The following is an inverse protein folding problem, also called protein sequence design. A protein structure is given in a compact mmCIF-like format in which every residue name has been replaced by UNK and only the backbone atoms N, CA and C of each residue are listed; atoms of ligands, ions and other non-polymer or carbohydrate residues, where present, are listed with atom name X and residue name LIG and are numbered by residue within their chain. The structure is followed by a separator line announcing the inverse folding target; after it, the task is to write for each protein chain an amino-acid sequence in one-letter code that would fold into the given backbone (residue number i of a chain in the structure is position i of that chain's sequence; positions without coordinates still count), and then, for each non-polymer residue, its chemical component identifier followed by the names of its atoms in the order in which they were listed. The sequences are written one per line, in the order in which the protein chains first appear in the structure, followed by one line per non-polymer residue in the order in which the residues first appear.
data_IF_564629112555
#
_entry.id   IF_564629112555
#
_cell.length_a   1.000
_cell.length_b   1.000
_cell.length_c   1.000
_cell.angle_alpha   90.00
_cell.angle_beta   90.00
_cell.angle_gamma   90.00
#
_symmetry.space_group_name_H-M   'P 1'
#
loop_
_entity.id
_entity.type
_entity.pdbx_description
1 polymer ?
#
# COMPACT_ATOMS: atom_id res chain seq x y z
N UNK A 1 3.11 -37.38 64.99
CA UNK A 1 3.38 -37.74 63.92
C UNK A 1 3.32 -36.17 62.74
N UNK A 2 4.28 -35.60 63.02
CA UNK A 2 4.84 -34.04 62.18
C UNK A 2 5.64 -34.15 60.94
N UNK A 3 5.36 -33.10 60.49
CA UNK A 3 5.79 -32.44 59.53
C UNK A 3 5.38 -31.88 58.26
N UNK A 4 4.37 -31.22 58.07
CA UNK A 4 4.45 -30.35 56.74
C UNK A 4 4.42 -28.77 57.24
N UNK A 5 6.13 -28.62 56.89
CA UNK A 5 6.45 -27.31 56.77
C UNK A 5 7.68 -26.92 55.91
N UNK A 6 7.44 -27.29 54.00
CA UNK A 6 8.64 -27.18 53.15
C UNK A 6 8.52 -25.93 52.51
N UNK A 7 7.36 -25.29 53.27
CA UNK A 7 7.05 -24.02 52.16
C UNK A 7 8.02 -22.95 52.67
N UNK A 8 8.51 -22.61 53.49
CA UNK A 8 9.26 -21.24 54.12
C UNK A 8 10.56 -21.13 53.68
N UNK A 9 11.43 -22.64 53.70
CA UNK A 9 12.71 -22.31 53.53
C UNK A 9 12.82 -21.99 52.01
N UNK A 10 12.15 -22.70 50.70
CA UNK A 10 12.25 -22.62 49.66
C UNK A 10 12.05 -21.08 48.84
N UNK A 11 10.67 -20.29 49.54
CA UNK A 11 10.17 -19.04 49.51
C UNK A 11 11.60 -18.22 50.31
N UNK A 12 12.22 -18.25 50.86
CA UNK A 12 13.21 -17.53 51.79
C UNK A 12 14.63 -17.85 50.41
N UNK A 13 15.09 -19.24 50.06
CA UNK A 13 16.25 -19.23 49.28
C UNK A 13 15.81 -18.57 48.00
N UNK A 14 14.45 -18.23 47.11
CA UNK A 14 13.93 -17.29 46.12
C UNK A 14 14.49 -16.33 46.30
N UNK A 15 14.07 -15.59 47.32
CA UNK A 15 14.27 -14.60 47.56
C UNK A 15 15.91 -14.03 47.50
N UNK A 16 16.46 -14.63 48.22
CA UNK A 16 18.29 -14.58 48.00
C UNK A 16 18.86 -15.02 46.60
N UNK A 17 18.14 -15.98 45.93
CA UNK A 17 18.63 -15.99 44.28
C UNK A 17 18.43 -14.75 43.68
N UNK A 18 17.18 -14.00 44.17
CA UNK A 18 17.04 -13.00 42.92
C UNK A 18 17.68 -11.78 43.52
N UNK A 19 17.80 -11.53 45.25
CA UNK A 19 18.73 -10.32 45.75
C UNK A 19 20.38 -10.87 45.36
N UNK A 20 20.48 -11.78 44.84
CA UNK A 20 22.29 -12.31 44.17
C UNK A 20 21.96 -11.39 42.63
N UNK A 21 21.27 -12.10 42.14
CA UNK A 21 21.47 -11.53 41.02
C UNK A 21 20.89 -10.37 40.46
N UNK A 22 20.30 -9.61 41.69
CA UNK A 22 20.19 -7.87 40.97
C UNK A 22 21.46 -7.72 41.23
N UNK A 23 21.91 -8.09 42.58
CA UNK A 23 23.33 -7.47 43.11
C UNK A 23 24.15 -7.52 41.99
N UNK A 24 24.52 -8.34 40.45
CA UNK A 24 25.28 -8.25 39.45
C UNK A 24 25.34 -6.93 39.10
N UNK A 25 26.49 -6.27 38.94
CA UNK A 25 27.24 -4.88 38.98
C UNK A 25 27.28 -4.95 37.01
N UNK A 26 27.59 -6.32 36.73
CA UNK A 26 28.29 -5.78 35.20
C UNK A 26 26.90 -7.04 34.37
N UNK A 27 26.61 -6.15 33.00
CA UNK A 27 25.73 -6.67 31.83
C UNK A 27 26.21 -8.16 31.25
N UNK A 28 27.87 -8.13 31.59
CA UNK A 28 28.21 -9.53 31.05
C UNK A 28 28.04 -10.88 32.28
N UNK A 29 28.13 -10.51 33.43
CA UNK A 29 27.76 -11.61 34.69
C UNK A 29 26.46 -11.63 34.91
N UNK A 30 25.21 -10.68 34.68
CA UNK A 30 24.15 -10.79 34.61
C UNK A 30 23.60 -11.58 33.31
N UNK A 31 24.12 -11.56 31.65
CA UNK A 31 24.08 -12.52 30.73
C UNK A 31 24.36 -13.78 31.26
N UNK A 32 25.95 -14.17 31.85
CA UNK A 32 26.42 -15.21 32.15
C UNK A 32 25.37 -15.79 33.25
N UNK A 33 24.95 -15.62 34.23
CA UNK A 33 24.08 -15.78 35.14
C UNK A 33 22.41 -16.59 34.59
N UNK A 34 22.08 -15.51 33.97
CA UNK A 34 20.72 -15.84 33.13
C UNK A 34 20.69 -16.89 31.89
N UNK A 35 21.88 -17.06 31.45
CA UNK A 35 22.43 -18.09 29.99
C UNK A 35 22.32 -19.45 31.23
N UNK A 36 23.03 -19.30 32.20
CA UNK A 36 22.95 -20.80 32.79
C UNK A 36 21.76 -21.11 33.89
N UNK A 37 20.99 -20.02 34.47
CA UNK A 37 20.11 -20.35 34.64
C UNK A 37 19.08 -21.05 33.41
N UNK A 38 19.09 -20.34 32.35
CA UNK A 38 18.27 -21.39 31.24
C UNK A 38 18.85 -22.63 30.56
N UNK A 39 20.20 -23.19 30.68
CA UNK A 39 20.43 -24.31 30.41
C UNK A 39 20.04 -25.31 31.24
N UNK A 40 19.83 -24.87 32.39
CA UNK A 40 19.17 -26.14 33.55
C UNK A 40 17.49 -26.24 33.22
N UNK A 41 17.36 -25.17 32.90
CA UNK A 41 15.65 -25.81 32.90
C UNK A 41 15.35 -27.26 31.95
N UNK A 42 14.25 -27.73 32.31
CA UNK A 42 13.62 -29.04 31.72
C UNK A 42 12.53 -28.41 30.47
N UNK A 43 12.28 -29.42 29.86
CA UNK A 43 11.48 -29.18 28.62
C UNK A 43 9.83 -28.38 29.55
N UNK A 44 9.34 -29.11 30.47
CA UNK A 44 7.78 -28.76 31.33
C UNK A 44 8.31 -26.76 31.64
N UNK A 45 9.68 -26.72 32.06
CA UNK A 45 10.02 -25.53 32.88
C UNK A 45 9.97 -24.31 31.28
N UNK A 46 10.58 -25.20 30.02
CA UNK A 46 10.75 -24.40 29.16
C UNK A 46 9.38 -23.66 27.97
N UNK A 47 8.42 -24.77 28.47
CA UNK A 47 6.97 -24.62 27.74
C UNK A 47 6.39 -23.63 28.46
N UNK A 48 6.48 -22.83 29.71
CA UNK A 48 6.07 -22.26 30.83
C UNK A 48 6.88 -20.98 30.41
N UNK A 49 8.17 -20.96 30.82
CA UNK A 49 8.51 -19.59 29.68
C UNK A 49 8.05 -19.18 28.59
N UNK A 50 8.37 -20.64 27.70
CA UNK A 50 7.75 -19.59 26.59
C UNK A 50 6.16 -19.05 26.70
N UNK A 51 5.29 -19.76 27.41
CA UNK A 51 4.29 -18.69 27.74
C UNK A 51 3.89 -17.66 28.00
N UNK A 52 5.33 -17.32 29.27
CA UNK A 52 5.31 -15.97 29.86
C UNK A 52 5.97 -14.99 29.11
N UNK A 53 6.87 -15.13 28.36
CA UNK A 53 7.47 -14.49 27.34
C UNK A 53 6.56 -14.29 26.39
N UNK A 54 5.79 -14.82 25.64
CA UNK A 54 4.54 -14.83 24.49
C UNK A 54 3.46 -14.06 25.72
N UNK A 55 2.97 -14.07 26.44
CA UNK A 55 2.45 -12.92 27.41
C UNK A 55 3.24 -11.21 28.09
N UNK A 56 4.58 -11.03 27.88
CA UNK A 56 5.17 -10.13 27.23
C UNK A 56 5.02 -9.28 25.72
N UNK A 57 4.56 -8.34 25.63
CA UNK A 57 4.39 -7.66 24.15
C UNK A 57 6.10 -7.09 24.19
N UNK A 58 7.05 -7.37 23.25
CA UNK A 58 8.47 -6.61 22.66
C UNK A 58 7.62 -5.94 21.69
N UNK A 59 6.13 -5.46 21.64
CA UNK A 59 5.70 -4.37 20.76
C UNK A 59 6.14 -3.11 21.20
N UNK A 60 7.03 -2.56 20.57
CA UNK A 60 7.43 -1.15 20.47
C UNK A 60 6.73 -0.20 19.59
N UNK A 61 5.95 0.81 19.38
CA UNK A 61 5.39 1.60 18.55
C UNK A 61 6.70 2.50 18.18
N UNK A 62 7.41 1.77 17.57
CA UNK A 62 8.65 2.58 16.36
C UNK A 62 8.29 3.69 16.25
N UNK A 63 7.23 4.31 15.18
CA UNK A 63 6.12 5.48 14.45
C UNK A 63 5.62 6.42 15.25
N UNK A 64 5.38 5.82 16.57
CA UNK A 64 4.56 6.50 17.71
C UNK A 64 5.77 7.32 18.49
N UNK A 65 6.58 6.56 18.71
CA UNK A 65 7.54 6.96 20.22
C UNK A 65 8.87 7.51 19.21
N UNK A 66 9.23 7.48 18.03
CA UNK A 66 10.24 8.40 17.61
C UNK A 66 10.01 9.77 17.52
N UNK A 67 11.31 10.34 17.04
CA UNK A 67 11.31 12.07 16.60
C UNK A 67 10.43 11.90 15.44
N UNK A 68 9.78 12.99 15.30
CA UNK A 68 9.48 13.34 13.97
C UNK A 68 10.79 13.26 12.86
N UNK A 69 11.73 13.35 13.17
CA UNK A 69 12.84 13.63 11.80
C UNK A 69 12.86 12.04 11.77
N UNK A 70 13.17 10.92 12.99
CA UNK A 70 12.98 9.74 12.26
C UNK A 70 12.10 8.91 12.00
N UNK A 71 11.18 8.98 12.46
CA UNK A 71 9.86 9.38 11.49
C UNK A 71 9.42 9.37 9.92
N UNK A 72 10.26 10.11 9.75
CA UNK A 72 10.12 10.68 8.36
C UNK A 72 11.32 10.03 7.56
N UNK A 73 12.47 9.79 8.31
CA UNK A 73 13.60 8.80 7.58
C UNK A 73 12.76 7.63 7.33
N UNK A 74 11.70 6.70 8.09
CA UNK A 74 11.55 5.87 8.18
C UNK A 74 10.33 5.60 6.76
N UNK A 75 9.23 6.97 6.88
CA UNK A 75 8.18 7.00 5.94
C UNK A 75 8.80 7.04 4.54
N UNK A 76 10.16 8.19 4.77
CA UNK A 76 10.30 7.79 2.68
C UNK A 76 10.25 6.80 1.89
N UNK A 77 10.60 5.52 2.94
CA UNK A 77 10.68 4.13 2.53
C UNK A 77 8.97 3.67 2.41
N UNK A 78 7.98 4.39 2.65
CA UNK A 78 7.09 3.75 2.42
C UNK A 78 6.43 4.15 0.82
N UNK A 79 5.21 3.19 0.70
CA UNK A 79 4.36 3.47 -0.47
C UNK A 79 3.18 4.68 -0.24
N UNK A 80 2.94 5.05 -1.24
CA UNK A 80 1.74 6.11 -0.73
C UNK A 80 0.36 5.29 -0.49
N UNK A 81 0.21 4.03 -1.00
CA UNK A 81 -0.58 2.59 -0.50
C UNK A 81 -0.42 3.00 1.22
N UNK A 82 0.78 2.42 1.74
CA UNK A 82 0.66 1.77 2.75
C UNK A 82 0.92 3.14 3.98
N UNK A 83 1.30 4.87 3.45
CA UNK A 83 0.99 5.40 4.31
C UNK A 83 -0.75 6.02 4.17
N UNK A 84 -1.55 5.55 2.97
CA UNK A 84 -3.07 5.59 3.96
C UNK A 84 -3.68 4.50 4.76
N UNK A 85 -2.77 3.41 4.38
CA UNK A 85 -3.44 2.15 5.79
C UNK A 85 -3.02 3.01 7.32
N UNK A 86 -1.19 2.87 7.22
CA UNK A 86 -1.11 3.63 8.30
C UNK A 86 -1.48 4.52 9.25
N UNK A 87 -1.87 5.41 8.31
CA UNK A 87 -2.76 6.52 9.08
C UNK A 87 -4.11 6.21 10.19
N UNK A 88 -4.20 5.12 9.52
CA UNK A 88 -5.43 4.54 10.63
C UNK A 88 -5.45 3.79 11.62
N UNK A 89 -4.12 3.59 11.88
CA UNK A 89 -3.40 2.66 13.14
C UNK A 89 -3.54 3.30 14.12
N UNK A 90 -3.09 4.95 14.52
CA UNK A 90 -3.74 5.50 15.43
C UNK A 90 -3.66 7.23 15.15
N UNK A 91 -4.03 7.79 16.26
CA UNK A 91 -4.10 9.14 16.26
C UNK A 91 -2.87 10.00 16.21
N UNK A 92 -1.66 9.57 16.75
CA UNK A 92 -0.18 10.27 16.90
C UNK A 92 -0.20 9.71 15.26
N UNK A 93 0.02 8.65 14.58
CA UNK A 93 -0.05 8.09 13.26
C UNK A 93 -0.64 8.77 12.14
N UNK A 94 -1.90 8.99 12.57
CA UNK A 94 -2.09 10.02 11.28
C UNK A 94 -1.36 11.42 11.08
N UNK A 95 -1.62 12.15 12.86
CA UNK A 95 -1.29 13.34 12.97
C UNK A 95 0.49 13.46 12.21
N UNK A 96 1.04 12.19 12.58
CA UNK A 96 2.59 12.53 11.95
C UNK A 96 2.78 13.14 10.42
N UNK A 97 2.00 11.43 10.19
CA UNK A 97 2.00 10.76 8.35
C UNK A 97 1.23 11.81 7.54
N UNK A 98 0.03 12.42 8.44
CA UNK A 98 -0.70 13.49 7.55
C UNK A 98 -0.16 15.50 7.86
N UNK A 99 1.39 15.28 8.45
CA UNK A 99 2.48 16.39 8.20
C UNK A 99 2.62 16.83 7.30
N UNK A 100 3.18 18.07 6.70
CA UNK A 100 3.18 18.93 5.86
C UNK A 100 4.45 18.06 5.22
N UNK A 101 5.50 18.08 5.82
CA UNK A 101 7.04 17.47 5.55
C UNK A 101 6.89 16.24 4.99
N UNK A 102 6.25 15.43 6.05
CA UNK A 102 5.97 14.03 5.15
C UNK A 102 5.29 13.76 3.93
N UNK A 103 4.23 14.64 3.77
CA UNK A 103 3.57 14.26 2.63
C UNK A 103 4.38 14.72 1.56
N UNK A 104 5.12 16.30 1.82
CA UNK A 104 5.75 16.35 0.82
C UNK A 104 7.37 15.49 0.17
N UNK A 105 7.69 14.83 1.49
CA UNK A 105 8.65 13.68 1.14
C UNK A 105 7.81 12.71 0.12
N UNK A 106 7.34 12.00 0.33
CA UNK A 106 6.67 10.79 -0.19
C UNK A 106 6.31 11.07 -1.73
N UNK A 107 5.49 12.39 -1.63
CA UNK A 107 5.29 13.26 -3.33
C UNK A 107 6.74 13.27 -4.01
N UNK A 108 7.78 14.45 -3.42
CA UNK A 108 8.65 14.44 -4.06
C UNK A 108 9.46 12.93 -4.93
N UNK A 109 9.19 12.08 -3.82
CA UNK A 109 9.88 11.20 -4.26
C UNK A 109 9.07 10.29 -5.24
N UNK A 110 7.80 10.74 -5.23
CA UNK A 110 6.99 9.78 -5.83
C UNK A 110 6.57 10.26 -7.71
N UNK A 111 6.43 11.49 -7.50
CA UNK A 111 6.29 11.89 -8.61
C UNK A 111 7.72 12.44 -9.43
N UNK A 112 8.93 12.16 -9.11
CA UNK A 112 10.48 12.65 -9.38
C UNK A 112 9.85 14.01 -9.71
N UNK A 113 9.54 14.74 -8.83
CA UNK A 113 8.59 16.09 -9.67
C UNK A 113 8.54 16.90 -8.21
N UNK A 114 9.26 17.57 -7.78
CA UNK A 114 9.48 18.43 -6.30
C UNK A 114 8.89 19.60 -6.81
N UNK A 115 8.17 19.90 -7.71
CA UNK A 115 7.09 21.75 -7.70
C UNK A 115 6.26 20.87 -7.56
N UNK A 116 5.06 20.14 -7.74
CA UNK A 116 3.27 19.65 -7.66
C UNK A 116 3.21 19.49 -6.20
N UNK A 117 2.05 20.76 -6.20
CA UNK A 117 1.54 20.93 -4.37
C UNK A 117 0.65 20.16 -5.05
N UNK A 118 0.12 18.77 -4.39
CA UNK A 118 -0.78 18.38 -4.24
C UNK A 118 -1.44 18.41 -2.99
N UNK A 119 -3.20 18.45 -2.95
CA UNK A 119 -3.69 18.82 -1.92
C UNK A 119 -3.99 16.98 -1.32
N UNK A 120 -4.18 17.03 -0.23
CA UNK A 120 -4.05 15.87 0.99
C UNK A 120 -5.45 14.95 0.21
N UNK A 121 -6.16 15.97 -0.31
CA UNK A 121 -7.24 14.73 -0.98
C UNK A 121 -7.14 13.96 -2.13
N UNK A 122 -6.37 14.44 -2.92
CA UNK A 122 -6.01 14.27 -4.63
C UNK A 122 -4.96 13.08 -3.97
N UNK A 123 -3.84 13.10 -3.20
CA UNK A 123 -2.46 12.18 -2.71
C UNK A 123 -3.40 11.22 -2.21
N UNK A 124 -4.93 11.03 -1.13
CA UNK A 124 -5.65 10.47 -0.34
C UNK A 124 -6.46 9.27 -1.67
N UNK A 125 -7.30 9.89 -2.73
CA UNK A 125 -7.71 9.42 -3.93
C UNK A 125 -7.20 8.84 -4.47
N UNK A 126 -5.35 8.83 -4.93
CA UNK A 126 -4.94 8.18 -5.34
C UNK A 126 -4.21 6.62 -4.39
N UNK A 127 -4.02 7.00 -3.61
CA UNK A 127 -3.55 6.09 -2.38
C UNK A 127 -4.86 5.00 -2.59
N UNK A 128 -6.42 5.31 -2.55
CA UNK A 128 -7.20 4.16 -2.80
C UNK A 128 -7.36 3.93 -3.77
N UNK A 129 -6.96 4.21 -5.13
CA UNK A 129 -6.90 3.88 -6.14
C UNK A 129 -5.85 2.75 -6.50
N UNK A 130 -4.94 3.08 -5.79
CA UNK A 130 -3.66 2.23 -5.65
C UNK A 130 -4.30 0.62 -5.23
N UNK A 131 -4.72 1.07 -3.95
CA UNK A 131 -4.60 -0.06 -2.92
C UNK A 131 -5.90 -0.63 -3.49
N UNK A 132 -6.69 -0.38 -4.34
CA UNK A 132 -7.93 -0.74 -4.78
C UNK A 132 -7.36 -1.84 -5.70
N UNK A 133 -6.30 -1.56 -6.94
CA UNK A 133 -6.02 -2.15 -7.94
C UNK A 133 -4.88 -2.96 -7.57
N UNK A 134 -4.31 -2.85 -6.12
CA UNK A 134 -3.30 -3.81 -5.87
C UNK A 134 -3.78 -5.25 -5.17
N UNK A 135 -5.12 -4.83 -4.64
CA UNK A 135 -6.26 -5.73 -4.29
C UNK A 135 -7.29 -6.65 -5.29
N UNK A 136 -6.92 -6.10 -6.20
CA UNK A 136 -8.16 -7.01 -7.43
C UNK A 136 -9.10 -6.32 -7.52
N UNK A 137 -9.36 -5.17 -7.27
CA UNK A 137 -10.73 -4.46 -6.58
C UNK A 137 -10.47 -3.17 -7.67
N UNK A 138 -9.97 -3.17 -9.06
CA UNK A 138 -10.21 -2.39 -9.65
C UNK A 138 -11.49 -1.41 -9.27
N UNK A 139 -11.76 -0.02 -9.21
CA UNK A 139 -13.38 0.25 -8.81
C UNK A 139 -14.16 0.37 -10.22
N UNK A 140 -15.21 -0.41 -10.50
CA UNK A 140 -15.76 -0.98 -11.76
C UNK A 140 -16.87 -0.06 -11.27
N UNK A 141 -16.58 0.51 -10.11
CA UNK A 141 -17.99 1.42 -9.95
C UNK A 141 -17.36 3.43 -10.40
N UNK A 142 -15.90 3.63 -10.32
CA UNK A 142 -15.73 4.92 -11.05
C UNK A 142 -15.44 4.37 -12.41
N UNK A 143 -15.10 3.36 -12.97
CA UNK A 143 -14.51 2.54 -14.20
C UNK A 143 -16.28 2.46 -14.61
N UNK A 144 -17.07 1.78 -14.93
CA UNK A 144 -18.42 2.38 -15.19
C UNK A 144 -19.05 3.31 -14.97
N UNK A 145 -18.98 4.38 -13.74
CA UNK A 145 -19.37 5.68 -13.58
C UNK A 145 -18.78 6.87 -14.66
N UNK A 146 -17.38 6.23 -15.12
CA UNK A 146 -16.43 6.99 -15.95
C UNK A 146 -16.59 6.56 -17.60
N UNK A 147 -17.10 5.22 -17.87
CA UNK A 147 -16.92 4.67 -18.86
C UNK A 147 -18.75 4.99 -19.18
N UNK A 148 -19.64 4.75 -18.70
CA UNK A 148 -21.11 5.59 -18.55
C UNK A 148 -20.85 7.18 -18.83
N UNK A 149 -20.15 8.15 -18.09
CA UNK A 149 -20.02 9.45 -18.82
C UNK A 149 -18.91 9.58 -19.62
N UNK A 150 -18.15 8.54 -20.25
CA UNK A 150 -17.42 9.25 -21.01
C UNK A 150 -18.19 9.05 -23.00
N UNK A 151 -19.61 8.22 -22.04
CA UNK A 151 -20.77 7.67 -22.95
C UNK A 151 -21.61 8.61 -23.05
N UNK A 152 -21.41 9.45 -22.25
CA UNK A 152 -22.51 10.82 -21.68
C UNK A 152 -21.87 12.38 -21.95
N UNK A 153 -20.72 12.28 -22.08
CA UNK A 153 -19.93 13.47 -22.07
C UNK A 153 -18.94 14.09 -23.56
N UNK A 154 -19.74 13.16 -24.56
CA UNK A 154 -18.83 13.53 -25.97
C UNK A 154 -20.14 13.97 -27.02
N UNK A 155 -20.07 15.37 -26.84
CA UNK A 155 -21.32 16.20 -27.62
C UNK A 155 -22.91 16.22 -27.55
N UNK A 156 -23.67 15.70 -26.51
CA UNK A 156 -25.07 16.30 -25.87
C UNK A 156 -25.58 15.56 -26.73
N UNK A 157 -25.66 14.71 -27.16
CA UNK A 157 -26.59 13.88 -28.00
C UNK A 157 -26.00 12.74 -27.76
N UNK A 158 -27.95 11.17 -27.16
CA UNK A 158 -27.05 10.09 -26.71
C UNK A 158 -27.16 9.37 -28.11
N UNK A 159 -25.87 8.81 -28.40
CA UNK A 159 -25.66 8.06 -29.87
C UNK A 159 -26.32 6.55 -28.86
N UNK A 160 -27.56 6.36 -29.72
CA UNK A 160 -27.86 4.85 -29.50
C UNK A 160 -27.25 3.43 -30.66
N UNK A 161 -26.12 3.84 -30.25
CA UNK A 161 -25.16 2.18 -31.15
C UNK A 161 -23.96 2.00 -30.31
N UNK A 162 -23.61 3.16 -29.33
CA UNK A 162 -22.88 2.05 -27.98
C UNK A 162 -22.34 1.18 -28.38
N UNK A 163 -21.89 0.38 -28.71
CA UNK A 163 -21.69 -1.26 -28.28
C UNK A 163 -20.74 -0.99 -27.29
N UNK A 164 -20.41 -1.74 -26.43
CA UNK A 164 -19.36 -2.08 -25.29
C UNK A 164 -17.78 -2.18 -25.66
N UNK A 165 -16.86 -1.36 -25.11
CA UNK A 165 -16.06 -1.75 -25.99
C UNK A 165 -15.03 -3.06 -25.51
N UNK A 166 -15.01 -3.95 -26.87
CA UNK A 166 -15.03 -5.32 -27.27
C UNK A 166 -13.17 -5.51 -26.75
N UNK A 167 -12.68 -6.03 -26.50
CA UNK A 167 -10.95 -6.24 -27.02
C UNK A 167 -10.53 -5.67 -28.06
N UNK A 168 -10.92 -5.80 -29.73
CA UNK A 168 -10.60 -5.34 -30.35
C UNK A 168 -11.42 -4.47 -31.40
N UNK A 169 -11.71 -3.82 -30.41
CA UNK A 169 -12.26 -2.05 -30.71
C UNK A 169 -11.75 -1.06 -29.61
N UNK A 170 -11.25 -1.57 -28.44
CA UNK A 170 -10.24 -0.30 -27.84
C UNK A 170 -8.90 -1.06 -27.21
N UNK A 171 -7.81 -0.43 -27.50
CA UNK A 171 -6.07 -0.87 -27.04
C UNK A 171 -5.90 0.34 -26.20
N UNK A 172 -4.85 0.15 -25.35
CA UNK A 172 -4.39 0.77 -24.28
C UNK A 172 -2.97 0.65 -24.00
N UNK A 173 -1.77 1.37 -24.47
CA UNK A 173 -0.22 1.44 -24.27
C UNK A 173 -0.06 2.71 -23.95
N UNK A 174 0.99 2.87 -22.89
CA UNK A 174 1.62 3.74 -22.09
C UNK A 174 0.74 5.14 -21.43
N UNK A 175 -0.55 5.18 -21.50
CA UNK A 175 -1.09 6.29 -21.03
C UNK A 175 -1.75 7.27 -22.43
N UNK A 176 -1.61 5.81 -23.62
CA UNK A 176 -2.60 6.19 -24.46
C UNK A 176 -3.89 5.23 -24.65
N UNK A 177 -5.25 5.79 -24.80
CA UNK A 177 -6.04 5.06 -25.12
C UNK A 177 -6.53 5.08 -26.68
N UNK A 178 -6.54 4.26 -27.47
CA UNK A 178 -7.67 4.13 -28.64
C UNK A 178 -9.03 3.15 -28.93
N UNK A 179 -9.84 4.31 -29.54
CA UNK A 179 -11.10 2.67 -29.65
C UNK A 179 -11.50 4.00 -31.05
N UNK A 180 -12.96 2.84 -31.06
CA UNK A 180 -13.43 2.83 -32.57
C UNK A 180 -15.33 3.92 -32.05
N UNK A 181 -15.11 5.04 -32.75
CA UNK A 181 -15.65 6.14 -31.77
C UNK A 181 -17.64 5.56 -32.82
N UNK A 182 -17.45 5.50 -34.05
CA UNK A 182 -17.77 4.44 -35.08
C UNK A 182 -17.17 3.74 -35.88
N UNK A 183 -17.39 2.65 -37.08
CA UNK A 183 -17.23 1.39 -37.28
C UNK A 183 -15.99 2.25 -38.59
N UNK A 184 -15.76 3.40 -38.94
CA UNK A 184 -15.33 4.12 -39.48
C UNK A 184 -14.03 4.94 -38.88
N UNK A 185 -14.14 5.26 -37.64
CA UNK A 185 -13.75 6.36 -37.08
C UNK A 185 -12.67 5.92 -35.61
N UNK A 186 -11.46 5.94 -35.91
CA UNK A 186 -10.71 5.74 -34.48
C UNK A 186 -10.27 6.49 -34.13
N UNK A 187 -10.38 6.68 -32.76
CA UNK A 187 -10.12 8.42 -31.84
C UNK A 187 -8.74 7.96 -30.93
N UNK A 188 -7.88 8.16 -31.08
CA UNK A 188 -6.46 8.49 -29.77
C UNK A 188 -6.97 9.53 -29.29
N UNK A 189 -6.44 8.97 -27.37
CA UNK A 189 -6.97 10.05 -26.05
C UNK A 189 -4.85 9.95 -25.73
N UNK A 190 -4.49 10.89 -25.79
CA UNK A 190 -3.77 11.16 -24.79
C UNK A 190 -3.76 11.66 -23.22
N UNK A 191 -3.94 10.27 -22.33
CA UNK A 191 -4.24 11.13 -20.83
C UNK A 191 -3.18 11.69 -20.36
N UNK A 192 -1.87 12.07 -20.85
CA UNK A 192 -0.68 12.53 -20.03
C UNK A 192 -1.11 14.21 -20.76
N UNK A 193 -1.37 14.11 -21.80
CA UNK A 193 -1.28 15.43 -23.01
C UNK A 193 -2.14 16.11 -22.97
N UNK A 194 -3.85 15.63 -22.24
CA UNK A 194 -5.17 15.59 -23.19
C UNK A 194 -5.41 15.81 -24.50
N UNK A 195 -4.42 15.15 -25.90
CA UNK A 195 -4.67 15.41 -26.72
C UNK A 195 -5.67 14.23 -27.01
N UNK A 196 -6.28 14.91 -28.04
CA UNK A 196 -7.20 14.03 -28.70
C UNK A 196 -6.98 13.98 -30.48
N UNK A 197 -6.87 12.45 -31.37
CA UNK A 197 -6.57 12.75 -32.49
C UNK A 197 -7.74 11.76 -32.91
N UNK A 198 -8.05 11.97 -34.25
CA UNK A 198 -9.11 11.37 -35.08
C UNK A 198 -8.38 11.17 -36.29
N UNK A 199 -8.76 9.29 -36.57
CA UNK A 199 -8.36 8.51 -37.98
C UNK A 199 -9.59 8.23 -38.64
N UNK A 200 -9.35 8.66 -39.85
CA UNK A 200 -10.37 7.64 -41.00
C UNK A 200 -9.51 7.25 -42.49
N UNK A 201 -10.18 6.17 -42.93
CA UNK A 201 -9.44 5.90 -44.29
C UNK A 201 -10.00 6.70 -44.86
N UNK A 202 -9.04 7.08 -46.20
CA UNK A 202 -9.91 7.52 -47.20
C UNK A 202 -11.41 7.08 -47.94
N UNK A 203 -11.02 5.57 -47.87
CA UNK A 203 -12.87 5.44 -48.36
C UNK A 203 -13.53 5.11 -47.21
N UNK A 204 -13.28 5.33 -45.95
CA UNK A 204 -14.25 5.48 -44.93
C UNK A 204 -14.43 3.65 -44.41
N UNK A 205 -13.39 2.72 -44.54
CA UNK A 205 -13.08 1.62 -44.86
C UNK A 205 -13.73 1.13 -43.12
N UNK A 206 -14.36 -0.21 -42.72
CA UNK A 206 -14.65 -0.38 -41.82
C UNK A 206 -13.67 -1.49 -40.89
N UNK A 207 -13.59 -0.49 -39.73
CA UNK A 207 -12.15 -0.53 -39.20
C UNK A 207 -12.79 -1.93 -38.51
N UNK A 208 -12.10 -3.07 -38.05
CA UNK A 208 -12.10 -4.39 -37.65
C UNK A 208 -11.51 -4.79 -36.09
N UNK A 209 -10.38 -4.12 -35.91
CA UNK A 209 -9.27 -4.39 -35.02
C UNK A 209 -8.99 -3.13 -34.38
N UNK A 210 -8.08 -2.70 -33.42
CA UNK A 210 -7.12 -1.56 -33.02
C UNK A 210 -6.53 -1.89 -32.48
N UNK A 211 -5.01 -1.31 -32.50
CA UNK A 211 -3.77 -1.57 -31.83
C UNK A 211 -3.32 -0.49 -31.55
N UNK A 212 -2.54 0.00 -30.28
CA UNK A 212 -1.53 1.28 -30.32
C UNK A 212 -0.36 0.56 -29.53
N UNK A 213 1.00 0.96 -29.79
CA UNK A 213 1.94 0.95 -29.08
C UNK A 213 2.69 2.44 -28.45
N UNK A 214 3.72 2.68 -28.24
CA UNK A 214 4.16 3.85 -27.84
C UNK A 214 4.33 4.93 -29.13
N UNK A 215 4.89 4.47 -30.37
CA UNK A 215 5.04 5.52 -31.64
C UNK A 215 4.25 4.79 -32.57
N UNK A 216 3.25 4.32 -32.76
CA UNK A 216 2.49 3.47 -33.48
C UNK A 216 1.12 3.23 -33.11
N UNK A 217 -0.05 3.66 -34.32
CA UNK A 217 -1.42 3.46 -34.32
C UNK A 217 -2.00 2.38 -35.42
N UNK A 218 -2.17 1.12 -34.91
CA UNK A 218 -2.73 0.04 -35.94
C UNK A 218 -3.78 0.25 -36.36
N UNK A 219 -4.93 0.00 -37.03
CA UNK A 219 -6.23 -0.08 -37.42
C UNK A 219 -6.36 -1.32 -38.26
N UNK A 220 -7.11 -2.18 -38.37
CA UNK A 220 -7.13 -3.35 -39.49
C UNK A 220 -9.16 -3.42 -40.02
N UNK A 221 -8.58 -2.74 -41.42
CA UNK A 221 -9.73 -2.64 -41.94
C UNK A 221 -10.38 -3.95 -42.61
N UNK A 222 -11.76 -4.10 -43.13
CA UNK A 222 -12.18 -4.53 -44.40
C UNK A 222 -13.16 -4.13 -45.38
N UNK A 223 -12.08 -4.22 -46.04
CA UNK A 223 -13.18 -3.57 -47.67
C UNK A 223 -13.59 -4.91 -48.31
N UNK A 224 -15.38 -4.01 -47.98
CA UNK A 224 -16.43 -4.47 -48.70
C UNK A 224 -16.03 -4.49 -50.19
#
# INVERSE_FOLDING_TARGET
MSLDSPSSDNATTIQQIISLFNGLSTNFARRAAYHGLLNQLNSAEWCELRARIEQRTFQKDILGESPPEIALQIVQHLSVSDLHVLKRVSRRWHALLSSASTQRTVYCQWTNNSSAHLTTAQITRYAQRRLSLERGQPVAAAAAAAARRAVRVIDGQPSPHSTAPTPNTFAYAHGRLAWLSCPDLLLVHSIRNATRQQFCTENRDRFRLVGISNSVVVAISTRA
#
